data_IF_318437881340
#
_entry.id   IF_318437881340
#
_cell.length_a   1.000
_cell.length_b   1.000
_cell.length_c   1.000
_cell.angle_alpha   90.00
_cell.angle_beta   90.00
_cell.angle_gamma   90.00
#
_symmetry.space_group_name_H-M   'P 1'
#
loop_
_entity.id
_entity.type
_entity.pdbx_description
1 polymer ?
#
# COMPACT_ATOMS: atom_id res chain seq x y z
N UNK A 1 52.39 -9.23 -27.86
CA UNK A 1 50.91 -8.88 -27.33
C UNK A 1 49.79 -9.65 -26.79
N UNK A 2 49.57 -9.74 -25.67
CA UNK A 2 49.74 -8.73 -24.34
C UNK A 2 48.13 -8.64 -23.74
N UNK A 3 47.74 -9.33 -23.21
CA UNK A 3 46.32 -9.18 -21.92
C UNK A 3 46.80 -10.30 -20.79
N UNK A 4 46.92 -9.98 -19.89
CA UNK A 4 47.38 -10.94 -18.94
C UNK A 4 45.75 -11.09 -17.61
N UNK A 5 45.75 -12.43 -17.80
CA UNK A 5 44.25 -12.61 -16.65
C UNK A 5 44.69 -12.33 -15.36
N UNK A 6 45.04 -11.28 -14.68
CA UNK A 6 44.76 -11.28 -12.63
C UNK A 6 43.89 -11.31 -12.51
N UNK A 7 43.45 -12.33 -11.43
CA UNK A 7 42.84 -12.68 -10.87
C UNK A 7 42.01 -12.20 -10.17
N UNK A 8 41.07 -12.17 -9.15
CA UNK A 8 39.93 -11.37 -8.30
C UNK A 8 39.15 -12.14 -8.06
N UNK A 9 38.53 -12.36 -6.90
CA UNK A 9 37.54 -13.29 -6.24
C UNK A 9 35.96 -13.36 -6.96
N UNK A 10 35.68 -14.53 -7.10
CA UNK A 10 34.05 -14.55 -6.94
C UNK A 10 33.24 -13.44 -7.02
N UNK A 11 33.55 -12.84 -8.48
CA UNK A 11 32.16 -11.58 -8.55
C UNK A 11 30.43 -12.19 -8.36
N UNK A 12 30.21 -12.05 -6.98
CA UNK A 12 28.70 -12.66 -7.09
C UNK A 12 27.89 -11.46 -7.75
N UNK A 13 27.52 -11.66 -8.55
CA UNK A 13 26.69 -11.12 -9.82
C UNK A 13 25.22 -11.35 -8.53
N UNK A 14 24.78 -10.25 -7.08
CA UNK A 14 24.03 -10.18 -6.90
C UNK A 14 22.94 -9.48 -8.27
N UNK A 15 22.57 -10.18 -8.94
CA UNK A 15 21.50 -10.01 -9.59
C UNK A 15 20.86 -9.10 -8.75
N UNK A 16 20.69 -7.74 -8.95
CA UNK A 16 19.32 -6.88 -8.25
C UNK A 16 18.33 -7.20 -8.93
N UNK A 17 17.42 -7.75 -8.29
CA UNK A 17 16.41 -8.22 -8.13
C UNK A 17 15.59 -7.31 -8.60
N UNK A 18 15.03 -7.17 -9.81
CA UNK A 18 14.17 -5.77 -10.03
C UNK A 18 13.40 -5.64 -9.05
N UNK A 19 13.63 -4.96 -8.58
CA UNK A 19 12.64 -4.09 -7.52
C UNK A 19 11.33 -3.82 -7.74
N UNK A 20 10.27 -4.55 -8.19
CA UNK A 20 9.46 -3.92 -8.96
C UNK A 20 9.00 -3.68 -7.44
N UNK A 21 8.75 -2.01 -7.25
CA UNK A 21 8.00 -1.36 -6.43
C UNK A 21 6.57 -2.08 -6.58
N UNK A 22 5.98 -2.55 -5.69
CA UNK A 22 4.41 -3.33 -5.78
C UNK A 22 3.73 -1.63 -5.16
N UNK A 23 2.14 -2.18 -5.24
CA UNK A 23 1.31 -1.84 -4.38
C UNK A 23 0.32 -2.52 -4.25
N UNK A 24 -0.61 -2.17 -3.23
CA UNK A 24 -1.57 -2.37 -2.65
C UNK A 24 -2.80 -1.34 -2.72
N UNK A 25 -3.95 -1.56 -3.13
CA UNK A 25 -5.27 -0.87 -3.21
C UNK A 25 -6.59 -1.38 -2.70
N UNK A 26 -6.50 -0.90 -1.38
CA UNK A 26 -7.65 -0.97 -0.89
C UNK A 26 -9.04 -0.23 -1.10
N UNK A 27 -10.09 -1.40 -1.59
CA UNK A 27 -11.41 -0.15 -1.83
C UNK A 27 -12.04 -0.13 -0.46
N UNK A 28 -12.91 0.66 0.37
CA UNK A 28 -13.09 0.68 1.20
C UNK A 28 -14.70 1.99 0.80
N UNK A 29 -15.60 1.61 1.86
CA UNK A 29 -17.21 2.85 1.90
C UNK A 29 -16.50 3.93 2.57
N UNK A 30 -16.62 4.53 2.26
CA UNK A 30 -16.64 6.45 2.50
C UNK A 30 -17.92 6.84 2.58
N UNK A 31 -18.25 7.08 3.85
CA UNK A 31 -19.79 7.64 4.11
C UNK A 31 -19.56 8.98 5.34
N UNK A 32 -20.73 9.62 5.63
CA UNK A 32 -20.19 11.07 6.35
C UNK A 32 -20.92 10.31 7.48
N UNK A 33 -21.70 9.19 8.38
CA UNK A 33 -21.69 8.90 9.75
C UNK A 33 -21.32 7.88 10.23
N UNK A 34 -21.03 7.74 11.51
CA UNK A 34 -20.59 6.08 12.37
C UNK A 34 -19.38 5.56 11.82
N UNK A 35 -18.49 6.43 10.38
CA UNK A 35 -17.42 5.69 9.71
C UNK A 35 -16.08 5.53 10.60
N UNK A 36 -15.45 4.33 10.81
CA UNK A 36 -14.42 4.65 11.48
C UNK A 36 -12.69 4.63 10.80
N UNK A 37 -11.91 4.79 11.21
CA UNK A 37 -10.54 5.18 10.50
C UNK A 37 -10.25 3.81 10.70
N UNK A 38 -8.82 3.35 9.68
CA UNK A 38 -8.06 2.10 10.21
C UNK A 38 -6.61 2.67 9.95
N UNK A 39 -5.86 2.20 10.27
CA UNK A 39 -4.17 1.93 9.95
C UNK A 39 -4.10 1.12 9.43
N UNK A 40 -3.41 0.94 8.17
CA UNK A 40 -2.88 -0.43 7.27
C UNK A 40 -0.92 -0.31 7.40
N UNK A 41 -0.98 -1.67 7.74
CA UNK A 41 0.93 -1.37 7.92
C UNK A 41 1.02 -2.52 7.41
N UNK A 42 2.15 -2.98 6.98
CA UNK A 42 2.83 -4.66 6.51
C UNK A 42 3.79 -5.03 7.61
N UNK A 43 3.37 -6.21 8.14
CA UNK A 43 3.58 -6.69 9.11
C UNK A 43 4.80 -8.15 9.15
N UNK A 44 4.60 -8.70 7.58
CA UNK A 44 5.81 -9.64 7.44
C UNK A 44 5.96 -9.47 5.83
N UNK A 45 6.90 -9.84 5.34
CA UNK A 45 7.20 -10.25 3.47
C UNK A 45 6.70 -9.09 2.45
N UNK A 46 6.89 -7.76 3.27
CA UNK A 46 7.03 -6.71 2.33
C UNK A 46 7.23 -5.60 3.60
N UNK A 47 7.70 -4.25 3.06
CA UNK A 47 7.73 -3.32 3.90
C UNK A 47 6.65 -1.83 3.23
N UNK A 48 5.88 -1.09 3.65
CA UNK A 48 5.61 0.26 3.62
C UNK A 48 5.50 0.73 4.78
N UNK A 49 5.19 2.36 4.23
CA UNK A 49 5.00 3.44 5.26
C UNK A 49 3.17 3.25 5.96
N UNK A 50 3.17 2.74 6.74
CA UNK A 50 1.74 3.12 7.21
C UNK A 50 0.83 3.89 6.87
N UNK A 51 -0.30 3.50 6.28
CA UNK A 51 -1.38 4.65 5.49
C UNK A 51 -2.58 4.35 6.48
N UNK A 52 -2.95 5.57 7.23
CA UNK A 52 -4.41 5.75 7.53
C UNK A 52 -5.67 6.22 6.51
N UNK A 53 -6.50 5.15 6.49
CA UNK A 53 -8.03 5.06 5.53
C UNK A 53 -8.55 5.65 6.85
N UNK A 54 -9.31 6.98 6.53
CA UNK A 54 -10.86 7.40 7.29
C UNK A 54 -11.81 7.22 6.31
N UNK A 55 -12.97 6.37 6.90
CA UNK A 55 -14.19 6.12 5.88
C UNK A 55 -14.95 7.25 6.36
N UNK A 56 -14.96 8.63 6.63
CA UNK A 56 -15.35 9.33 7.16
C UNK A 56 -15.42 10.48 5.77
N UNK A 57 -16.19 10.67 5.32
CA UNK A 57 -16.34 11.79 4.58
C UNK A 57 -16.86 12.90 4.75
N UNK A 58 -16.27 14.26 5.32
CA UNK A 58 -16.50 15.62 5.49
C UNK A 58 -17.44 16.09 4.66
N UNK A 59 -18.25 17.20 5.24
CA UNK A 59 -19.21 18.17 4.13
C UNK A 59 -18.91 18.54 3.90
N UNK A 60 -17.64 19.22 3.38
CA UNK A 60 -16.99 19.96 2.19
C UNK A 60 -16.62 19.11 0.94
N UNK A 61 -16.89 17.73 1.17
CA UNK A 61 -16.23 16.95 -0.42
C UNK A 61 -17.78 17.24 -1.03
N UNK A 62 -18.96 16.91 -0.72
CA UNK A 62 -20.15 17.08 -1.66
C UNK A 62 -21.62 17.34 -0.88
N UNK A 63 -22.29 18.09 -1.57
CA UNK A 63 -23.89 18.41 -1.11
C UNK A 63 -24.79 17.82 -0.74
N UNK A 64 -24.39 15.97 -1.05
CA UNK A 64 -25.18 15.08 -0.79
C UNK A 64 -25.12 14.14 -0.01
N UNK A 65 -26.04 13.36 1.31
CA UNK A 65 -25.46 12.30 1.99
C UNK A 65 -25.26 10.87 1.32
N UNK A 66 -24.36 10.73 0.40
CA UNK A 66 -24.61 9.19 -0.49
C UNK A 66 -23.01 8.81 0.47
N UNK A 67 -23.07 7.20 0.55
CA UNK A 67 -22.23 6.68 0.85
C UNK A 67 -21.14 6.28 -0.90
N UNK A 68 -20.31 6.29 -0.43
CA UNK A 68 -19.55 5.75 -2.09
C UNK A 68 -17.61 5.04 -1.61
N UNK A 69 -17.74 4.88 -2.68
CA UNK A 69 -16.26 3.71 -2.77
C UNK A 69 -14.91 4.49 -2.81
N UNK A 70 -14.57 4.45 -2.04
CA UNK A 70 -12.82 5.00 -2.49
C UNK A 70 -12.06 4.35 -1.83
N UNK A 71 -11.10 4.51 -3.20
CA UNK A 71 -9.61 3.47 -2.98
C UNK A 71 -8.47 4.10 -2.13
N UNK A 72 -7.46 3.79 -1.76
CA UNK A 72 -6.17 4.24 -0.65
C UNK A 72 -5.55 2.97 -1.28
N UNK A 73 -4.23 3.90 -1.05
CA UNK A 73 -2.94 2.92 -1.50
C UNK A 73 -1.87 3.08 -1.57
N UNK A 74 -1.32 1.62 -0.75
CA UNK A 74 -0.05 1.76 -0.28
C UNK A 74 0.85 1.32 -1.10
N UNK A 75 1.92 1.70 -1.29
CA UNK A 75 3.12 1.71 -1.92
C UNK A 75 3.70 0.25 -0.87
N UNK A 76 4.16 -0.86 -1.62
CA UNK A 76 5.02 -2.20 -0.69
C UNK A 76 6.23 -1.87 -1.38
N UNK A 77 6.86 -1.76 -0.68
CA UNK A 77 8.61 -2.02 -1.35
C UNK A 77 8.97 -3.32 -0.35
N UNK A 78 9.94 -4.05 -1.50
CA UNK A 78 11.11 -5.58 -0.70
C UNK A 78 10.09 -6.43 -0.45
N UNK A 79 9.53 -6.88 -1.53
CA UNK A 79 8.31 -8.02 -1.62
C UNK A 79 9.12 -9.28 -1.65
N UNK A 80 8.87 -10.08 -0.67
CA UNK A 80 9.31 -11.32 -0.65
C UNK A 80 8.84 -12.68 0.09
N UNK A 81 7.84 -13.15 -1.09
CA UNK A 81 7.04 -14.57 -0.32
C UNK A 81 5.68 -13.69 -0.61
N UNK A 82 4.80 -13.77 1.26
CA UNK A 82 4.20 -13.65 0.91
C UNK A 82 3.71 -12.08 2.19
N UNK A 83 3.28 -11.16 1.18
CA UNK A 83 3.02 -10.17 1.74
C UNK A 83 1.78 -10.47 2.71
N UNK A 84 2.20 -9.96 3.93
CA UNK A 84 0.73 -9.74 5.10
C UNK A 84 1.05 -8.23 5.61
N UNK A 85 -0.56 -7.92 5.14
CA UNK A 85 -1.15 -6.49 5.57
C UNK A 85 -1.64 -6.94 7.01
N UNK A 86 -1.54 -5.60 7.96
CA UNK A 86 -2.50 -5.96 9.07
C UNK A 86 -2.97 -4.30 8.49
N UNK A 87 -4.37 -4.63 9.42
CA UNK A 87 -5.53 -3.53 9.44
C UNK A 87 -6.17 -3.66 10.24
N UNK A 88 -5.45 -2.33 11.33
CA UNK A 88 -6.48 -1.61 12.67
C UNK A 88 -7.60 -0.85 12.37
N UNK A 89 -8.38 -1.12 13.14
CA UNK A 89 -9.29 -0.40 13.76
C UNK A 89 -8.85 0.40 14.48
N UNK A 90 -9.10 2.04 14.37
CA UNK A 90 -8.22 3.05 15.15
C UNK A 90 -9.55 3.39 16.19
N UNK A 91 -8.90 3.78 17.23
CA UNK A 91 -10.01 4.05 18.25
C UNK A 91 -10.95 5.51 17.96
N UNK A 92 -9.83 6.48 17.27
CA UNK A 92 -10.17 7.31 17.12
C UNK A 92 -10.79 7.61 15.58
N UNK A 93 -11.23 8.81 15.18
CA UNK A 93 -12.27 9.07 13.78
C UNK A 93 -12.54 10.25 13.83
N UNK A 94 -12.71 10.81 12.47
CA UNK A 94 -13.71 12.06 12.34
C UNK A 94 -14.84 12.08 12.92
N UNK A 95 -15.34 11.06 12.88
CA UNK A 95 -17.12 10.70 13.22
C UNK A 95 -17.42 10.45 14.19
N UNK A 96 -16.46 9.45 15.21
CA UNK A 96 -16.57 9.41 16.22
C UNK A 96 -17.08 7.61 15.69
N UNK A 97 -17.05 6.94 15.19
CA UNK A 97 -17.44 5.94 14.84
C UNK A 97 -16.19 4.35 14.55
N UNK A 98 -16.34 3.11 14.56
CA UNK A 98 -15.54 2.10 14.50
C UNK A 98 -15.84 1.37 12.98
N UNK A 99 -16.78 1.47 12.54
CA UNK A 99 -17.24 0.86 11.33
C UNK A 99 -16.15 1.03 10.27
N UNK A 100 -15.87 0.16 9.59
CA UNK A 100 -14.96 -0.09 8.34
C UNK A 100 -15.22 -0.85 7.41
N UNK A 101 -15.78 -0.30 6.19
CA UNK A 101 -16.09 -1.79 5.73
C UNK A 101 -14.95 -1.61 4.10
N UNK A 102 -14.73 -2.60 3.74
CA UNK A 102 -13.60 -3.16 3.12
C UNK A 102 -14.27 -3.68 1.53
N UNK A 103 -14.10 -3.59 0.36
CA UNK A 103 -15.11 -3.93 -0.41
C UNK A 103 -13.52 -4.70 -1.17
N UNK A 104 -12.68 -4.79 -1.28
CA UNK A 104 -11.64 -4.92 -2.04
C UNK A 104 -9.99 -4.60 -1.67
N UNK A 105 -9.06 -5.84 -1.65
CA UNK A 105 -7.89 -5.80 -1.56
C UNK A 105 -6.82 -6.30 -2.77
N UNK A 106 -6.49 -5.38 -4.13
CA UNK A 106 -5.97 -5.84 -4.64
C UNK A 106 -4.04 -5.61 -4.98
N UNK A 107 -3.56 -6.01 -5.07
CA UNK A 107 -2.21 -5.87 -5.00
C UNK A 107 -1.44 -6.55 -6.39
N UNK A 108 -0.65 -5.09 -6.87
CA UNK A 108 0.03 -5.25 -8.51
C UNK A 108 1.26 -5.24 -8.03
N UNK A 109 2.29 -5.53 -9.10
CA UNK A 109 3.28 -4.75 -9.57
C UNK A 109 3.29 -3.79 -10.58
N UNK A 110 3.68 -2.81 -9.95
CA UNK A 110 4.03 -1.62 -10.60
C UNK A 110 5.22 -1.19 -11.44
N UNK A 111 4.83 -1.31 -12.81
CA UNK A 111 6.03 -1.30 -13.80
C UNK A 111 6.45 0.03 -13.79
N UNK A 112 7.33 0.42 -13.66
CA UNK A 112 8.10 2.11 -13.99
C UNK A 112 7.93 2.12 -15.34
N UNK A 113 6.36 2.71 -15.92
CA UNK A 113 6.31 3.07 -17.18
C UNK A 113 6.76 4.62 -16.93
N UNK A 114 7.25 5.07 -17.28
CA UNK A 114 7.96 6.36 -17.10
C UNK A 114 6.88 6.66 -18.76
N UNK A 115 5.90 7.16 -18.75
CA UNK A 115 5.15 7.92 -19.75
C UNK A 115 5.22 9.56 -19.73
N UNK A 116 6.25 9.65 -20.40
CA UNK A 116 6.86 11.18 -21.22
C UNK A 116 5.26 12.04 -21.35
#
# INVERSE_FOLDING_TARGET
>A
FGLELSGSPAANVTAASSAGRHSATLTYLSSYEGMGAVRVSCSSGCSCIPAELDGHRGAQRKPRYVSVWEDGELLLDSWVGTCVLTVEVLRTSRSGGFKFKLKSLVARRTSNALQA
#
